data_IF_134021371248
#
_entry.id   IF_134021371248
#
_cell.length_a   1.000
_cell.length_b   1.000
_cell.length_c   1.000
_cell.angle_alpha   90.00
_cell.angle_beta   90.00
_cell.angle_gamma   90.00
#
_symmetry.space_group_name_H-M   'P 1'
#
loop_
_entity.id
_entity.type
_entity.pdbx_description
1 polymer ?
#
# COMPACT_ATOMS: atom_id res chain seq x y z
N UNK A 1 15.33 28.16 56.05
CA UNK A 1 14.88 29.23 57.14
C UNK A 1 15.00 30.32 56.97
N UNK A 2 13.53 30.71 57.22
CA UNK A 2 13.20 31.74 57.91
C UNK A 2 11.53 31.80 58.70
N UNK A 3 11.40 31.41 59.67
CA UNK A 3 10.30 31.44 60.43
C UNK A 3 9.42 32.33 60.50
N UNK A 4 7.62 32.03 60.53
CA UNK A 4 6.83 32.53 61.47
C UNK A 4 7.11 34.26 62.89
N UNK A 5 6.46 34.85 62.85
CA UNK A 5 5.51 35.05 63.50
C UNK A 5 4.01 35.66 63.33
N UNK A 6 3.07 35.50 63.66
CA UNK A 6 1.91 35.12 64.87
C UNK A 6 1.71 36.49 65.48
N UNK A 7 0.54 37.09 65.15
CA UNK A 7 -0.73 37.38 66.27
C UNK A 7 -1.65 38.55 65.87
N UNK A 8 -3.18 38.45 65.69
CA UNK A 8 -3.74 38.62 66.73
C UNK A 8 -5.47 37.68 66.67
N UNK A 9 -5.78 37.00 67.45
CA UNK A 9 -7.58 37.34 67.65
C UNK A 9 -8.33 37.97 68.05
N UNK A 10 -9.35 38.46 67.56
CA UNK A 10 -10.59 38.95 68.20
C UNK A 10 -11.29 38.73 67.42
N UNK A 11 -12.60 38.05 68.33
CA UNK A 11 -13.85 37.87 68.14
C UNK A 11 -14.89 39.07 68.32
N UNK A 12 -16.40 38.56 67.58
CA UNK A 12 -17.17 39.82 67.71
C UNK A 12 -18.45 38.75 67.02
N UNK A 13 -19.24 38.14 67.56
CA UNK A 13 -20.26 37.76 67.44
C UNK A 13 -21.24 38.05 66.64
N UNK A 14 -22.02 38.06 65.69
CA UNK A 14 -22.87 38.89 65.43
C UNK A 14 -24.10 37.86 64.19
N UNK A 15 -24.86 37.04 65.16
CA UNK A 15 -25.71 36.63 63.95
C UNK A 15 -26.66 37.70 63.24
N UNK A 16 -26.91 37.49 61.73
CA UNK A 16 -27.90 38.18 60.68
C UNK A 16 -28.89 37.04 60.22
N UNK A 17 -29.94 36.69 60.24
CA UNK A 17 -30.36 35.78 59.43
C UNK A 17 -30.66 36.63 58.29
N UNK A 18 -30.54 36.38 56.81
CA UNK A 18 -31.23 36.64 55.80
C UNK A 18 -31.60 35.38 55.08
N UNK A 19 -33.19 36.17 54.71
CA UNK A 19 -34.51 35.80 53.95
C UNK A 19 -33.70 34.44 52.64
N UNK A 20 -34.82 33.52 52.40
CA UNK A 20 -34.88 33.24 51.00
C UNK A 20 -35.97 34.13 50.70
N UNK A 21 -35.01 34.52 49.26
CA UNK A 21 -35.70 35.32 48.01
C UNK A 21 -35.88 34.05 47.41
N UNK A 22 -37.33 33.98 47.04
CA UNK A 22 -37.26 33.33 46.08
C UNK A 22 -37.18 34.00 44.43
N UNK A 23 -36.44 33.29 43.91
CA UNK A 23 -36.33 33.47 42.02
C UNK A 23 -37.26 33.65 41.61
N UNK A 24 -38.21 34.46 40.92
CA UNK A 24 -38.72 34.12 39.83
C UNK A 24 -38.66 32.95 38.72
N UNK A 25 -39.83 31.99 38.87
CA UNK A 25 -39.71 31.60 38.07
C UNK A 25 -39.03 31.58 36.13
N UNK A 26 -38.04 31.15 35.68
CA UNK A 26 -37.28 31.09 34.75
C UNK A 26 -38.55 30.53 33.86
N UNK A 27 -39.41 30.81 32.73
CA UNK A 27 -40.10 30.96 31.94
C UNK A 27 -39.49 29.39 31.02
N UNK A 28 -39.86 28.65 30.84
CA UNK A 28 -39.51 27.46 29.96
C UNK A 28 -39.45 28.46 28.72
N UNK A 29 -38.33 28.73 28.41
CA UNK A 29 -37.98 29.18 26.86
C UNK A 29 -37.96 27.15 26.32
N UNK A 30 -38.12 27.30 25.19
CA UNK A 30 -37.66 25.52 24.62
C UNK A 30 -36.27 25.72 24.53
N UNK A 31 -36.53 24.03 24.26
CA UNK A 31 -35.00 23.60 24.42
C UNK A 31 -34.57 24.38 23.17
N UNK A 32 -33.62 25.02 23.07
CA UNK A 32 -32.83 25.16 21.38
C UNK A 32 -31.91 23.94 21.33
N UNK A 33 -32.59 23.26 20.24
CA UNK A 33 -31.65 22.02 20.14
C UNK A 33 -29.93 22.35 20.18
N UNK A 34 -29.41 21.92 21.00
CA UNK A 34 -28.04 22.40 20.98
C UNK A 34 -27.22 21.84 19.71
N UNK A 35 -27.65 21.20 18.76
CA UNK A 35 -27.31 20.11 17.49
C UNK A 35 -28.32 20.76 16.38
N UNK A 36 -28.21 21.55 15.53
CA UNK A 36 -29.06 21.94 14.29
C UNK A 36 -28.75 21.04 13.26
N UNK A 37 -29.61 19.85 12.60
CA UNK A 37 -28.91 19.11 11.87
C UNK A 37 -28.25 19.72 10.32
N UNK A 38 -27.11 19.81 10.09
CA UNK A 38 -26.41 19.89 9.93
C UNK A 38 -25.80 19.12 8.57
N UNK A 39 -25.73 18.51 7.18
CA UNK A 39 -24.96 18.06 6.06
C UNK A 39 -23.60 17.57 6.87
N UNK A 40 -23.28 16.49 6.74
CA UNK A 40 -21.92 16.17 7.22
C UNK A 40 -21.13 16.04 6.73
N UNK A 41 -19.75 16.18 6.38
CA UNK A 41 -18.74 15.88 5.60
C UNK A 41 -18.58 14.36 5.55
N UNK A 42 -18.46 14.00 4.65
CA UNK A 42 -17.79 12.52 4.89
C UNK A 42 -16.39 12.51 3.70
N UNK A 43 -15.33 11.80 4.73
CA UNK A 43 -13.97 11.87 4.68
C UNK A 43 -14.09 10.46 3.81
N UNK A 44 -13.96 9.49 2.42
CA UNK A 44 -13.57 7.97 2.31
C UNK A 44 -11.59 7.87 2.49
N UNK A 45 -11.43 6.52 3.17
CA UNK A 45 -10.15 6.47 3.46
C UNK A 45 -9.76 5.02 2.87
N UNK A 46 -8.48 5.11 2.33
CA UNK A 46 -8.22 4.24 1.43
C UNK A 46 -7.12 2.94 2.21
N UNK A 47 -6.52 2.14 1.75
CA UNK A 47 -5.27 1.62 1.80
C UNK A 47 -5.16 0.34 0.97
N UNK A 48 -3.88 0.68 0.59
CA UNK A 48 -2.87 0.14 -0.32
C UNK A 48 -2.94 -1.60 -0.01
N UNK A 49 -4.44 -2.81 0.13
CA UNK A 49 -3.98 -3.99 -0.13
C UNK A 49 -2.70 -5.41 -0.88
N UNK A 50 -2.70 -6.23 -0.88
CA UNK A 50 -2.10 -6.75 -1.44
C UNK A 50 -2.24 -7.17 -3.12
N UNK A 51 -3.34 -6.41 -3.41
CA UNK A 51 -4.84 -6.84 -3.98
C UNK A 51 -4.33 -5.82 -4.97
N UNK A 52 -4.34 -4.72 -4.57
CA UNK A 52 -4.29 -3.28 -4.70
C UNK A 52 -5.03 -2.55 -3.98
N UNK A 53 -5.55 -0.80 -4.23
CA UNK A 53 -5.85 -0.01 -3.19
C UNK A 53 -7.71 -0.09 -3.01
N UNK A 54 -8.13 -0.32 -1.90
CA UNK A 54 -9.62 -0.64 -2.17
C UNK A 54 -9.80 0.72 -0.94
N UNK A 55 -10.84 1.52 -1.38
CA UNK A 55 -11.76 2.11 -0.07
C UNK A 55 -12.05 1.62 1.43
N UNK A 56 -10.77 1.41 2.13
CA UNK A 56 -11.27 0.74 3.28
C UNK A 56 -12.27 1.45 4.42
N UNK A 57 -12.60 2.42 4.27
CA UNK A 57 -13.49 2.99 4.92
C UNK A 57 -14.12 4.24 4.95
N UNK A 58 -14.59 4.73 5.81
CA UNK A 58 -15.02 6.40 6.06
C UNK A 58 -14.92 7.25 7.14
N UNK A 59 -14.43 8.80 7.49
CA UNK A 59 -14.75 9.24 8.60
C UNK A 59 -15.89 10.14 8.91
N UNK A 60 -16.12 9.98 9.55
CA UNK A 60 -17.63 11.53 9.48
C UNK A 60 -17.11 11.94 11.13
N UNK A 61 -17.05 13.24 11.05
CA UNK A 61 -16.91 14.29 11.96
C UNK A 61 -18.09 15.13 12.32
N UNK A 62 -18.60 14.37 13.40
CA UNK A 62 -20.19 15.32 13.75
C UNK A 62 -19.71 16.63 14.51
N UNK A 63 -18.75 16.98 14.94
CA UNK A 63 -18.55 18.63 15.41
C UNK A 63 -16.94 18.81 16.02
N UNK A 64 -16.46 19.83 15.30
CA UNK A 64 -15.26 20.78 15.70
C UNK A 64 -15.38 21.12 17.38
N UNK A 65 -16.10 20.89 18.00
CA UNK A 65 -16.24 21.23 19.80
C UNK A 65 -15.49 19.69 20.49
N UNK A 66 -14.65 19.50 20.91
CA UNK A 66 -13.57 18.70 21.52
C UNK A 66 -14.40 18.35 22.61
N UNK A 67 -15.58 19.04 23.04
CA UNK A 67 -16.64 18.57 23.98
C UNK A 67 -17.61 17.30 23.35
N UNK A 68 -18.01 17.59 22.30
CA UNK A 68 -19.08 16.94 21.80
C UNK A 68 -18.59 15.12 21.32
N UNK A 69 -19.32 14.60 22.10
CA UNK A 69 -19.05 13.21 21.71
C UNK A 69 -20.38 12.03 21.37
N UNK A 70 -20.05 11.16 20.51
CA UNK A 70 -21.18 10.21 19.27
C UNK A 70 -20.89 9.25 20.50
N UNK A 71 -22.19 8.86 20.60
CA UNK A 71 -22.47 7.08 20.97
C UNK A 71 -23.47 6.84 20.22
N UNK A 72 -24.02 5.24 20.31
CA UNK A 72 -24.91 4.53 19.69
C UNK A 72 -25.00 4.12 17.88
N UNK A 73 -23.11 4.13 17.89
CA UNK A 73 -22.73 3.73 16.70
C UNK A 73 -22.57 2.24 16.64
N UNK A 74 -23.16 1.69 15.74
CA UNK A 74 -23.34 0.16 15.45
C UNK A 74 -22.96 -0.58 14.00
N UNK A 75 -22.84 -1.00 13.41
CA UNK A 75 -22.29 -1.92 12.07
C UNK A 75 -23.29 -1.46 10.81
N UNK A 76 -25.06 -1.41 11.40
CA UNK A 76 -26.08 -0.95 10.33
C UNK A 76 -26.47 -0.32 10.89
N UNK A 77 -25.55 0.81 11.49
CA UNK A 77 -26.06 2.82 11.59
C UNK A 77 -26.17 3.10 10.08
N UNK A 78 -25.09 2.69 9.21
CA UNK A 78 -25.13 3.37 8.11
C UNK A 78 -25.72 2.39 7.09
N UNK A 79 -25.95 2.80 5.72
CA UNK A 79 -25.69 2.00 4.53
C UNK A 79 -24.71 2.89 3.50
N UNK A 80 -23.49 2.33 3.07
CA UNK A 80 -22.90 3.03 1.84
C UNK A 80 -22.93 2.70 0.56
N UNK A 81 -23.53 2.95 -0.33
CA UNK A 81 -23.38 2.65 -1.73
C UNK A 81 -22.50 3.13 -2.22
N UNK A 82 -21.39 2.58 -3.53
CA UNK A 82 -20.44 2.90 -3.84
C UNK A 82 -20.88 2.35 -5.37
N UNK A 83 -19.95 3.48 -5.91
CA UNK A 83 -20.14 2.90 -7.87
C UNK A 83 -18.50 3.73 -8.70
N UNK A 84 -17.99 2.32 -9.13
CA UNK A 84 -16.65 2.82 -9.49
C UNK A 84 -17.35 2.56 -10.75
N UNK A 85 -17.10 3.04 -11.93
CA UNK A 85 -16.49 2.98 -13.28
C UNK A 85 -15.55 3.78 -14.49
N UNK A 86 -14.92 3.38 -15.58
CA UNK A 86 -14.41 4.21 -16.24
C UNK A 86 -14.94 4.55 -17.64
N UNK A 87 -16.45 4.45 -17.43
CA UNK A 87 -17.48 5.10 -18.87
C UNK A 87 -17.14 6.08 -19.35
N UNK A 88 -16.78 7.64 -18.71
CA UNK A 88 -16.28 8.79 -18.83
C UNK A 88 -14.82 8.80 -19.63
N UNK A 89 -13.97 7.88 -18.97
CA UNK A 89 -12.67 8.08 -19.29
C UNK A 89 -12.22 6.99 -20.87
N UNK A 90 -13.14 6.43 -20.61
CA UNK A 90 -12.80 5.18 -22.06
C UNK A 90 -14.12 6.00 -23.28
N UNK A 91 -14.79 6.84 -23.02
CA UNK A 91 -15.43 6.84 -23.94
C UNK A 91 -14.82 7.72 -25.48
N UNK A 92 -15.07 6.74 -26.32
CA UNK A 92 -14.59 6.84 -27.75
C UNK A 92 -13.53 6.04 -28.08
N UNK A 93 -13.28 5.27 -27.00
CA UNK A 93 -12.15 3.88 -27.17
C UNK A 93 -12.96 2.77 -27.18
N UNK A 94 -12.23 1.71 -27.86
CA UNK A 94 -12.81 0.14 -27.79
C UNK A 94 -12.46 -0.38 -26.63
N UNK A 95 -11.81 0.44 -25.78
CA UNK A 95 -11.30 -0.53 -24.19
C UNK A 95 -12.62 -1.20 -23.51
N UNK A 96 -12.54 -2.06 -22.86
CA UNK A 96 -13.45 -2.32 -22.13
C UNK A 96 -12.83 -2.50 -20.27
N UNK A 97 -13.92 -2.17 -19.26
CA UNK A 97 -13.28 -2.05 -18.07
C UNK A 97 -13.96 -3.31 -17.40
N UNK A 98 -13.28 -4.11 -16.73
CA UNK A 98 -13.45 -5.37 -16.10
C UNK A 98 -13.29 -4.89 -14.90
N UNK A 99 -13.34 -3.85 -14.06
CA UNK A 99 -13.53 -3.51 -12.19
C UNK A 99 -14.56 -2.60 -12.55
N UNK A 100 -15.38 -2.56 -13.29
CA UNK A 100 -16.68 -1.32 -12.59
C UNK A 100 -17.66 -2.31 -11.67
N UNK A 101 -18.12 -1.23 -10.77
CA UNK A 101 -18.78 -1.90 -9.88
C UNK A 101 -20.14 -0.80 -9.38
N UNK A 102 -20.96 -1.95 -8.85
CA UNK A 102 -22.18 -0.73 -8.26
C UNK A 102 -22.45 -1.51 -6.67
N UNK A 103 -22.37 -1.35 -5.82
CA UNK A 103 -22.67 -2.36 -4.96
C UNK A 103 -22.79 -0.92 -3.29
N UNK A 104 -23.68 -1.85 -2.58
CA UNK A 104 -23.52 -1.89 -1.02
C UNK A 104 -22.13 -1.93 -0.36
N UNK A 105 -21.17 -1.23 0.69
CA UNK A 105 -20.47 -2.24 0.81
C UNK A 105 -20.42 -2.46 2.06
N UNK A 106 -20.40 -3.65 2.52
CA UNK A 106 -19.99 -4.33 3.58
C UNK A 106 -19.18 -3.65 5.07
N UNK A 107 -20.56 -3.17 6.02
CA UNK A 107 -19.26 -2.58 7.07
C UNK A 107 -19.40 -3.51 8.10
N UNK A 108 -17.82 -3.66 8.44
CA UNK A 108 -17.57 -4.94 9.17
C UNK A 108 -17.55 -4.67 10.70
N UNK A 109 -16.77 -3.50 11.12
CA UNK A 109 -16.72 -2.36 12.31
C UNK A 109 -16.73 -0.99 12.34
N UNK A 110 -17.10 -0.46 13.31
CA UNK A 110 -17.09 1.04 13.77
C UNK A 110 -16.81 1.33 15.02
N UNK A 111 -15.83 2.17 14.82
CA UNK A 111 -14.83 3.06 15.75
C UNK A 111 -15.55 4.57 16.30
N UNK A 112 -15.65 4.58 17.38
CA UNK A 112 -15.73 6.14 17.71
C UNK A 112 -15.01 6.98 19.02
N UNK A 113 -14.52 7.74 18.55
CA UNK A 113 -13.39 8.62 18.84
C UNK A 113 -13.95 10.40 19.31
N UNK A 114 -14.38 10.27 20.54
CA UNK A 114 -15.24 11.62 20.86
C UNK A 114 -16.19 12.34 19.38
N UNK A 115 -16.45 13.08 18.91
CA UNK A 115 -17.27 13.56 18.38
C UNK A 115 -16.86 12.62 16.81
N UNK A 116 -15.56 12.27 16.06
CA UNK A 116 -15.58 11.37 14.80
C UNK A 116 -16.03 9.97 15.41
N UNK A 117 -16.60 8.78 14.04
CA UNK A 117 -16.87 8.13 13.97
C UNK A 117 -16.13 7.59 12.49
N UNK A 118 -15.35 6.32 12.50
CA UNK A 118 -15.11 5.72 11.61
C UNK A 118 -15.61 4.21 11.41
N UNK A 119 -16.00 4.30 10.36
CA UNK A 119 -16.51 2.97 9.40
C UNK A 119 -15.63 2.56 8.65
N UNK A 120 -15.28 1.15 8.49
CA UNK A 120 -14.28 0.34 8.14
C UNK A 120 -15.54 -0.69 7.37
N UNK A 121 -14.66 -0.79 6.04
CA UNK A 121 -15.35 -1.53 5.11
C UNK A 121 -14.38 -2.87 5.02
N UNK A 122 -15.49 -4.05 4.25
CA UNK A 122 -15.02 -5.31 3.93
C UNK A 122 -13.77 -5.17 2.86
N UNK A 123 -12.33 -5.33 2.99
CA UNK A 123 -11.33 -4.68 2.45
C UNK A 123 -11.10 -6.00 1.09
N UNK A 124 -12.06 -6.71 0.83
CA UNK A 124 -12.20 -7.62 -0.50
C UNK A 124 -12.51 -6.81 -1.09
N UNK A 125 -13.24 -6.17 -1.29
CA UNK A 125 -14.35 -5.17 -2.20
C UNK A 125 -13.86 -3.59 -2.28
N UNK A 126 -14.29 -3.22 -3.13
CA UNK A 126 -13.95 -1.20 -3.47
C UNK A 126 -13.01 -1.09 -3.98
N UNK A 127 -12.43 -1.77 -5.16
CA UNK A 127 -10.92 -1.38 -5.67
C UNK A 127 -11.06 0.11 -6.09
N UNK A 128 -10.51 0.99 -5.93
CA UNK A 128 -9.71 2.08 -6.37
C UNK A 128 -9.73 2.33 -8.17
N UNK A 129 -8.50 0.72 -8.64
CA UNK A 129 -8.15 1.11 -9.87
C UNK A 129 -9.25 0.31 -10.36
N UNK A 130 -9.55 0.01 -11.48
CA UNK A 130 -10.30 -0.73 -12.52
C UNK A 130 -9.76 -1.53 -13.40
N UNK A 131 -9.30 -2.48 -13.66
CA UNK A 131 -8.42 -3.18 -14.84
C UNK A 131 -9.20 -3.20 -16.05
N UNK A 132 -8.75 -3.02 -17.34
CA UNK A 132 -9.38 -2.93 -18.64
C UNK A 132 -9.03 -3.72 -19.67
N UNK A 133 -9.42 -4.00 -20.84
CA UNK A 133 -9.00 -4.85 -22.08
C UNK A 133 -7.85 -5.07 -22.38
N UNK A 134 -7.23 -3.34 -22.42
CA UNK A 134 -5.77 -3.03 -23.19
C UNK A 134 -5.01 -3.74 -21.78
N UNK A 135 -4.74 -4.29 -20.99
CA UNK A 135 -4.38 -4.79 -20.36
C UNK A 135 -3.51 -3.93 -19.11
N UNK A 136 -4.37 -2.96 -18.41
CA UNK A 136 -4.15 -1.63 -17.79
C UNK A 136 -4.84 -1.77 -16.73
N UNK A 137 -4.73 -1.17 -15.76
CA UNK A 137 -5.21 -0.40 -14.41
C UNK A 137 -5.47 1.08 -14.29
N UNK A 138 -6.78 1.59 -14.44
CA UNK A 138 -6.58 2.79 -14.42
C UNK A 138 -7.35 3.40 -12.92
N UNK A 139 -7.35 4.66 -13.10
CA UNK A 139 -7.73 5.22 -11.67
C UNK A 139 -9.36 5.43 -11.91
N UNK A 140 -10.50 4.52 -11.08
CA UNK A 140 -12.01 4.78 -11.42
C UNK A 140 -12.42 5.65 -11.81
N UNK A 141 -13.79 6.42 -11.56
CA UNK A 141 -14.34 7.40 -11.03
C UNK A 141 -14.90 6.52 -10.00
N UNK A 142 -14.68 7.16 -8.93
CA UNK A 142 -15.85 6.79 -7.43
C UNK A 142 -17.18 7.52 -7.22
N UNK A 143 -18.10 7.29 -6.65
CA UNK A 143 -19.13 7.68 -6.06
C UNK A 143 -19.74 6.92 -4.99
N UNK A 144 -19.18 7.49 -3.77
CA UNK A 144 -20.07 6.86 -2.65
C UNK A 144 -20.95 7.71 -1.75
N UNK A 145 -22.38 7.01 -1.57
CA UNK A 145 -23.35 7.60 -0.97
C UNK A 145 -23.50 7.26 0.27
N UNK A 146 -23.80 7.99 1.15
CA UNK A 146 -24.08 7.47 2.48
C UNK A 146 -25.89 7.75 3.01
N UNK A 147 -26.29 6.52 3.43
CA UNK A 147 -27.84 6.76 4.24
C UNK A 147 -27.39 6.46 5.90
N UNK A 148 -27.89 7.20 6.40
CA UNK A 148 -27.87 6.65 7.62
C UNK A 148 -29.70 6.01 8.77
N UNK A 149 -29.38 5.26 8.40
CA UNK A 149 -30.31 3.81 9.26
C UNK A 149 -30.69 4.18 10.56
N UNK A 150 -30.55 4.23 11.51
CA UNK A 150 -30.31 4.88 12.68
C UNK A 150 -29.92 6.30 13.09
N UNK A 151 -30.76 6.43 14.24
CA UNK A 151 -30.10 8.12 15.03
C UNK A 151 -28.82 7.41 15.97
N UNK A 152 -27.92 9.15 15.57
CA UNK A 152 -26.75 8.33 16.56
C UNK A 152 -27.20 9.31 18.14
N UNK A 153 -25.85 9.22 18.52
CA UNK A 153 -26.83 10.03 20.08
C UNK A 153 -25.11 11.26 19.90
N UNK A 154 -25.54 12.27 20.27
CA UNK A 154 -24.61 13.61 20.41
C UNK A 154 -24.99 13.87 22.08
N UNK A 155 -23.71 14.20 22.75
CA UNK A 155 -23.80 14.66 23.97
C UNK A 155 -22.88 15.72 24.17
N UNK A 156 -23.12 16.34 25.08
CA UNK A 156 -21.57 17.92 25.36
C UNK A 156 -21.48 17.15 27.03
N UNK A 157 -20.27 16.85 26.81
CA UNK A 157 -19.64 16.54 28.22
C UNK A 157 -20.10 15.22 28.80
N UNK A 158 -20.49 14.44 28.02
CA UNK A 158 -20.97 12.82 27.72
C UNK A 158 -21.91 13.33 28.59
N UNK A 159 -22.86 14.61 28.78
CA UNK A 159 -24.07 14.76 29.30
C UNK A 159 -25.40 15.10 28.19
N UNK A 160 -26.18 15.01 28.54
CA UNK A 160 -27.95 15.61 27.56
C UNK A 160 -27.39 14.90 26.07
N UNK A 161 -27.63 13.48 25.87
CA UNK A 161 -27.63 12.73 24.87
C UNK A 161 -29.08 13.16 24.18
N UNK A 162 -28.75 13.66 22.78
CA UNK A 162 -29.88 13.87 21.87
C UNK A 162 -29.98 13.02 20.77
N UNK A 163 -30.69 12.07 20.27
CA UNK A 163 -30.66 11.67 19.11
C UNK A 163 -30.06 12.64 17.49
N UNK A 164 -29.54 12.11 16.67
CA UNK A 164 -29.29 13.16 15.44
C UNK A 164 -29.40 12.38 14.51
N UNK A 165 -29.69 13.10 13.63
CA UNK A 165 -30.28 12.29 12.13
C UNK A 165 -29.95 13.36 11.56
N UNK A 166 -28.96 13.09 10.23
CA UNK A 166 -28.59 14.29 8.95
C UNK A 166 -28.66 13.47 7.78
N UNK A 167 -28.47 14.76 6.43
CA UNK A 167 -27.56 13.82 5.72
C UNK A 167 -26.08 14.34 5.68
N UNK A 168 -25.55 13.65 4.84
CA UNK A 168 -23.96 13.26 4.79
C UNK A 168 -23.98 13.80 2.92
N UNK A 169 -22.59 14.41 3.32
CA UNK A 169 -22.17 14.78 1.70
C UNK A 169 -20.65 13.90 1.74
N UNK A 170 -20.36 13.13 0.30
CA UNK A 170 -18.83 12.53 -0.05
C UNK A 170 -18.50 13.29 -1.15
N UNK A 171 -17.25 14.10 -0.83
CA UNK A 171 -16.66 14.64 -1.77
C UNK A 171 -15.63 13.84 -3.08
N UNK A 172 -15.85 12.16 -2.86
CA UNK A 172 -15.19 11.11 -3.30
C UNK A 172 -13.84 11.25 -3.17
N UNK A 173 -13.10 11.69 -2.56
CA UNK A 173 -11.58 11.45 -2.09
C UNK A 173 -11.20 10.81 -1.45
N UNK A 174 -10.27 10.50 -1.75
CA UNK A 174 -9.70 8.73 -0.93
C UNK A 174 -8.05 9.40 -0.49
N UNK A 175 -8.52 9.29 0.78
CA UNK A 175 -7.08 9.44 1.96
C UNK A 175 -6.94 8.37 2.21
N UNK A 176 -5.25 8.08 1.69
CA UNK A 176 -4.29 6.96 2.27
C UNK A 176 -3.24 7.24 2.83
N UNK A 177 -2.87 6.87 4.33
CA UNK A 177 -1.80 7.61 4.55
C UNK A 177 -0.40 6.87 4.56
N UNK A 178 -0.15 5.70 3.07
CA UNK A 178 0.86 5.19 2.89
C UNK A 178 1.05 5.91 1.51
N UNK A 179 0.24 5.96 1.10
CA UNK A 179 -0.20 6.77 -0.16
C UNK A 179 0.42 8.36 -0.33
N UNK A 180 -0.09 8.80 0.87
CA UNK A 180 0.18 10.63 0.90
C UNK A 180 1.84 10.76 1.09
N UNK A 181 2.52 9.58 1.72
CA UNK A 181 3.80 9.66 1.58
C UNK A 181 5.04 9.55 0.46
N UNK A 182 4.00 9.82 -0.66
CA UNK A 182 5.16 9.63 -1.85
C UNK A 182 4.43 11.00 -2.66
N UNK A 183 5.78 11.78 -3.14
CA UNK A 183 5.38 12.83 -4.50
C UNK A 183 5.72 12.05 -5.89
N UNK A 184 4.52 12.68 -6.74
CA UNK A 184 4.69 12.22 -8.04
C UNK A 184 5.47 13.35 -8.79
N UNK A 185 6.58 12.73 -9.30
CA UNK A 185 7.73 13.48 -10.05
C UNK A 185 7.68 13.12 -11.71
N UNK A 186 7.10 14.44 -12.26
CA UNK A 186 7.00 13.97 -13.79
C UNK A 186 8.21 14.35 -14.04
N UNK A 187 8.69 14.21 -15.05
CA UNK A 187 9.95 14.15 -15.92
C UNK A 187 10.03 14.16 -17.34
N UNK A 188 9.65 15.49 -17.92
CA UNK A 188 9.84 16.06 -19.15
C UNK A 188 11.07 14.69 -20.42
N UNK A 189 9.83 14.35 -21.42
CA UNK A 189 11.08 13.51 -21.82
C UNK A 189 11.64 12.18 -21.35
N UNK A 190 11.42 12.13 -20.17
CA UNK A 190 11.74 11.15 -19.45
C UNK A 190 10.60 10.24 -18.43
N UNK A 191 11.24 9.21 -17.69
CA UNK A 191 9.99 8.45 -17.39
C UNK A 191 9.49 8.92 -15.61
N UNK A 192 7.83 9.41 -15.45
CA UNK A 192 7.40 9.58 -14.59
C UNK A 192 7.36 8.76 -13.23
N UNK A 193 7.87 9.30 -12.14
CA UNK A 193 8.04 8.38 -10.88
C UNK A 193 7.61 8.67 -9.56
N UNK A 194 7.22 7.85 -8.65
CA UNK A 194 6.44 8.03 -7.05
C UNK A 194 8.07 8.34 -6.29
N UNK A 195 8.18 9.24 -5.61
CA UNK A 195 9.23 9.64 -4.83
C UNK A 195 9.15 9.55 -3.09
N UNK A 196 9.47 8.31 -2.22
CA UNK A 196 9.18 8.65 -1.13
C UNK A 196 10.61 9.06 -0.12
N UNK A 197 10.27 10.22 0.56
CA UNK A 197 11.77 10.72 1.13
C UNK A 197 11.74 10.45 2.88
N UNK A 198 12.23 9.54 3.26
CA UNK A 198 12.13 9.27 4.62
C UNK A 198 12.47 10.84 5.50
N UNK A 199 12.11 10.51 6.59
CA UNK A 199 12.10 12.00 7.49
C UNK A 199 13.81 11.59 8.30
N UNK A 200 14.10 12.78 7.85
CA UNK A 200 16.19 13.23 8.28
C UNK A 200 16.88 12.77 7.33
N UNK A 201 16.14 12.42 5.87
CA UNK A 201 17.18 11.75 4.91
C UNK A 201 17.49 10.30 5.23
N UNK A 202 18.40 9.71 4.09
CA UNK A 202 19.11 8.22 4.03
C UNK A 202 20.20 8.39 3.37
N UNK A 203 20.56 7.37 3.62
CA UNK A 203 21.91 6.83 2.50
C UNK A 203 21.91 5.80 1.14
N UNK A 204 20.47 5.37 1.60
CA UNK A 204 20.19 4.23 0.42
C UNK A 204 18.94 4.66 -0.19
N UNK A 205 18.50 3.77 -1.28
CA UNK A 205 17.56 4.14 -2.31
C UNK A 205 16.90 2.81 -2.65
N UNK A 206 15.50 2.29 -2.72
CA UNK A 206 15.08 1.19 -3.28
C UNK A 206 14.59 1.89 -4.41
N UNK A 207 14.76 0.93 -5.72
CA UNK A 207 14.28 1.01 -6.98
C UNK A 207 12.63 0.19 -7.55
N UNK A 208 11.88 0.57 -7.37
CA UNK A 208 10.69 -0.44 -7.80
C UNK A 208 9.87 -0.53 -9.24
N UNK A 209 10.08 -1.19 -10.00
CA UNK A 209 9.13 -1.91 -11.03
C UNK A 209 8.07 -2.38 -11.23
N UNK A 210 6.80 -2.06 -11.44
CA UNK A 210 5.94 -2.26 -11.49
C UNK A 210 5.40 -3.56 -12.43
N UNK A 211 4.04 -4.12 -12.31
CA UNK A 211 3.98 -5.08 -13.68
C UNK A 211 3.58 -4.50 -14.59
N UNK A 212 2.94 -5.42 -15.60
CA UNK A 212 2.49 -4.80 -16.66
C UNK A 212 1.01 -4.10 -16.57
N UNK A 213 0.42 -4.14 -15.63
CA UNK A 213 -0.70 -3.72 -15.47
C UNK A 213 -0.90 -2.01 -15.13
N UNK A 214 0.28 -1.88 -14.35
CA UNK A 214 0.53 -0.06 -14.33
C UNK A 214 1.41 0.87 -14.83
N UNK A 215 1.26 0.25 -16.11
CA UNK A 215 1.57 1.14 -17.06
C UNK A 215 0.93 2.07 -17.54
N UNK A 216 0.78 3.21 -18.10
CA UNK A 216 0.38 4.59 -18.70
C UNK A 216 -0.97 3.84 -19.43
N UNK A 217 -1.78 4.23 -19.63
CA UNK A 217 -2.96 3.98 -20.56
C UNK A 217 -3.51 5.31 -21.47
N UNK A 218 -3.62 5.70 -22.49
CA UNK A 218 -4.21 6.58 -23.17
C UNK A 218 -3.43 7.85 -22.63
N UNK A 219 -2.14 7.41 -22.74
CA UNK A 219 -1.53 8.85 -22.67
C UNK A 219 -1.73 9.80 -21.14
N UNK A 220 -2.29 9.09 -20.30
CA UNK A 220 -2.65 9.76 -19.31
C UNK A 220 -1.61 10.63 -18.41
N UNK A 221 -0.01 9.89 -17.94
CA UNK A 221 0.04 10.38 -17.22
C UNK A 221 0.30 10.49 -15.90
N UNK A 222 -0.51 10.24 -15.55
CA UNK A 222 -1.36 10.13 -14.04
C UNK A 222 -0.10 10.01 -13.16
N UNK A 223 0.44 9.03 -13.36
CA UNK A 223 1.63 8.67 -12.35
C UNK A 223 1.13 7.78 -10.90
N UNK A 224 0.16 7.40 -11.09
CA UNK A 224 -0.67 6.88 -9.49
C UNK A 224 -0.62 5.25 -9.98
N UNK A 225 -1.02 5.19 -11.31
CA UNK A 225 -1.18 3.24 -10.98
C UNK A 225 -0.24 2.47 -10.33
N UNK A 226 0.81 2.75 -10.50
CA UNK A 226 1.93 1.74 -10.06
C UNK A 226 2.24 1.86 -8.49
N UNK A 227 1.12 3.70 -8.02
CA UNK A 227 0.71 3.09 -6.71
C UNK A 227 -0.07 2.44 -5.57
N UNK A 228 -0.64 2.18 -6.38
CA UNK A 228 -2.20 1.58 -6.14
C UNK A 228 -2.46 0.23 -6.30
N UNK A 229 -1.44 0.17 -7.67
CA UNK A 229 -1.92 -1.61 -8.02
C UNK A 229 -1.91 -2.88 -7.02
N UNK A 230 -0.44 -2.13 -6.35
CA UNK A 230 -0.12 -3.68 -5.26
C UNK A 230 0.92 -2.69 -4.27
N UNK A 231 1.55 -3.23 -3.30
CA UNK A 231 1.86 -2.41 -2.15
C UNK A 231 3.45 -2.76 -2.57
N UNK A 232 4.18 -2.81 -3.62
CA UNK A 232 5.06 -2.61 -4.56
C UNK A 232 5.63 -1.23 -4.57
N UNK A 233 4.82 -0.28 -4.30
CA UNK A 233 5.77 0.82 -3.97
C UNK A 233 5.59 1.47 -2.30
N UNK A 234 4.38 1.08 -1.96
CA UNK A 234 4.04 1.47 -0.03
C UNK A 234 4.75 0.66 0.90
N UNK A 235 5.17 -0.69 0.18
CA UNK A 235 5.45 -1.41 1.23
C UNK A 235 7.25 -0.71 1.95
N UNK A 236 7.87 -0.42 0.80
CA UNK A 236 8.99 -0.11 1.22
C UNK A 236 9.49 1.28 1.97
N UNK A 237 8.29 1.92 2.38
CA UNK A 237 7.76 3.09 2.70
C UNK A 237 6.89 2.97 4.02
N UNK A 238 6.56 1.46 4.44
CA UNK A 238 6.63 1.43 5.31
C UNK A 238 7.29 1.70 6.59
N UNK A 239 6.70 1.74 7.63
CA UNK A 239 7.90 1.52 9.01
C UNK A 239 8.47 0.16 9.20
N UNK A 240 7.65 -1.00 9.31
CA UNK A 240 8.71 -1.58 8.89
C UNK A 240 9.95 -2.32 7.95
N UNK A 241 9.89 -1.66 6.93
CA UNK A 241 10.91 -1.92 6.11
C UNK A 241 11.89 -0.53 6.32
N UNK A 242 10.98 0.44 6.67
CA UNK A 242 12.16 1.41 7.15
C UNK A 242 13.10 1.09 8.18
N UNK A 243 12.80 0.29 9.39
CA UNK A 243 13.23 -0.23 10.12
C UNK A 243 14.40 -0.90 9.84
N UNK A 244 13.56 -1.88 9.16
CA UNK A 244 15.05 -3.02 8.22
C UNK A 244 15.91 -2.18 7.81
N UNK A 245 15.81 -1.58 6.71
CA UNK A 245 16.68 -0.27 6.02
C UNK A 245 17.21 0.34 6.77
N UNK A 246 17.32 0.94 7.64
CA UNK A 246 17.81 1.99 8.62
C UNK A 246 17.62 2.64 7.69
N UNK A 247 16.50 3.07 7.45
CA UNK A 247 16.00 4.51 6.61
C UNK A 247 16.35 4.43 5.06
N UNK A 248 15.09 4.02 4.17
CA UNK A 248 15.81 4.35 2.56
C UNK A 248 15.19 5.49 1.65
N UNK A 249 15.12 6.05 0.58
CA UNK A 249 14.39 6.57 -0.09
C UNK A 249 13.87 5.15 -1.24
N UNK A 250 12.48 5.78 -2.02
CA UNK A 250 12.04 4.70 -2.34
C UNK A 250 11.81 5.57 -3.90
N UNK A 251 11.91 4.79 -4.95
CA UNK A 251 11.76 4.86 -6.37
C UNK A 251 10.98 4.72 -6.94
N UNK A 252 9.80 4.58 -7.32
CA UNK A 252 8.65 4.05 -8.06
C UNK A 252 8.72 4.47 -8.91
N UNK A 253 9.04 3.97 -10.57
CA UNK A 253 8.36 4.26 -11.89
C UNK A 253 7.48 3.84 -12.39
N UNK A 254 6.93 4.75 -13.44
CA UNK A 254 5.48 4.80 -13.89
C UNK A 254 5.79 3.72 -15.51
N UNK A 255 6.23 2.53 -16.23
CA UNK A 255 6.30 2.55 -17.60
C UNK A 255 5.12 3.41 -18.35
N UNK A 256 5.92 4.50 -19.63
CA UNK A 256 5.09 5.34 -20.25
C UNK A 256 4.58 4.50 -21.02
N UNK A 257 4.16 3.48 -21.40
CA UNK A 257 3.34 2.24 -21.65
C UNK A 257 3.67 0.60 -20.82
N UNK A 258 4.72 0.42 -21.78
CA UNK A 258 5.37 -1.00 -21.04
C UNK A 258 6.84 -0.97 -20.86
N UNK A 259 7.28 -2.02 -20.00
CA UNK A 259 8.34 -2.18 -19.41
C UNK A 259 9.52 -3.17 -20.55
N UNK A 260 8.18 -3.82 -21.39
CA UNK A 260 8.78 -4.55 -22.63
C UNK A 260 9.53 -3.94 -23.94
N UNK A 261 9.33 -2.60 -23.78
CA UNK A 261 9.73 -2.02 -24.90
C UNK A 261 11.07 -1.09 -23.73
N UNK A 262 11.47 -1.85 -23.22
CA UNK A 262 12.94 -0.95 -22.55
C UNK A 262 14.33 -0.78 -23.79
N UNK A 263 14.38 -1.51 -24.55
CA UNK A 263 15.28 -1.62 -25.05
C UNK A 263 15.16 -0.73 -26.40
N UNK A 264 13.60 -0.94 -27.16
CA UNK A 264 13.40 -0.23 -28.45
C UNK A 264 13.46 1.61 -27.83
N UNK A 265 12.64 1.91 -26.73
CA UNK A 265 12.28 3.50 -26.17
C UNK A 265 13.44 4.21 -25.78
N UNK A 266 14.57 2.95 -25.32
CA UNK A 266 15.55 3.51 -24.63
C UNK A 266 15.18 3.60 -22.76
N UNK A 267 14.40 2.82 -22.50
CA UNK A 267 14.26 3.28 -21.22
C UNK A 267 14.71 2.89 -19.82
N UNK A 268 16.15 1.88 -20.20
CA UNK A 268 17.29 1.35 -19.46
C UNK A 268 18.16 2.50 -19.18
N UNK A 269 18.42 3.49 -20.06
CA UNK A 269 19.55 4.67 -20.17
C UNK A 269 18.32 6.22 -19.40
N UNK A 270 17.09 6.19 -19.89
CA UNK A 270 16.21 7.19 -19.25
C UNK A 270 16.07 6.43 -17.37
N UNK A 271 15.93 5.40 -17.01
CA UNK A 271 15.85 4.89 -15.72
C UNK A 271 17.32 5.53 -15.09
N UNK A 272 18.10 4.81 -15.63
CA UNK A 272 19.68 4.57 -14.94
C UNK A 272 19.97 6.44 -15.07
N UNK A 273 19.71 7.12 -16.07
CA UNK A 273 19.61 8.77 -15.49
C UNK A 273 19.33 9.62 -14.56
N UNK A 274 17.26 8.98 -14.52
CA UNK A 274 16.81 9.76 -13.06
C UNK A 274 17.36 8.74 -11.70
N UNK A 275 17.53 7.53 -11.74
CA UNK A 275 18.06 6.94 -10.87
C UNK A 275 19.37 7.57 -10.46
N UNK A 276 20.80 8.24 -11.24
CA UNK A 276 21.67 8.87 -11.23
C UNK A 276 21.29 10.12 -10.31
N UNK A 277 20.29 10.68 -10.67
CA UNK A 277 19.80 12.27 -10.84
C UNK A 277 19.51 11.92 -8.95
N UNK A 278 18.23 11.20 -8.63
CA UNK A 278 18.00 11.14 -7.31
C UNK A 278 19.05 11.15 -6.50
N UNK A 279 19.88 9.70 -6.90
CA UNK A 279 21.23 10.01 -6.21
C UNK A 279 22.14 10.65 -5.45
N UNK A 280 22.53 11.62 -6.49
CA UNK A 280 23.08 12.91 -6.40
C UNK A 280 22.63 14.02 -5.62
N UNK A 281 21.05 14.27 -6.32
CA UNK A 281 20.33 15.23 -5.36
C UNK A 281 20.41 15.16 -3.80
N UNK A 282 20.13 13.82 -3.74
CA UNK A 282 19.48 13.14 -2.18
C UNK A 282 21.39 12.87 -1.71
N UNK A 283 21.68 12.68 -2.07
CA UNK A 283 23.48 12.34 -1.25
C UNK A 283 23.17 11.10 -0.85
N UNK A 284 22.58 10.08 -1.51
CA UNK A 284 22.55 8.57 -1.60
C UNK A 284 24.14 8.14 -1.82
N UNK A 285 24.10 6.75 -1.25
CA UNK A 285 25.76 6.09 -1.48
C UNK A 285 25.47 5.77 -2.75
N UNK A 286 26.21 5.51 -3.56
CA UNK A 286 26.12 4.78 -4.92
C UNK A 286 25.68 3.23 -4.93
N UNK A 287 26.61 3.08 -3.90
CA UNK A 287 26.47 1.24 -3.15
C UNK A 287 25.74 0.90 -2.67
N UNK A 288 24.30 1.55 -2.60
CA UNK A 288 23.29 1.62 -1.30
C UNK A 288 22.26 1.28 -2.43
N UNK A 289 22.20 0.85 -3.22
CA UNK A 289 21.16 1.03 -4.60
C UNK A 289 20.03 -0.49 -4.30
N UNK A 290 19.37 -0.79 -3.54
CA UNK A 290 18.54 -1.74 -3.73
C UNK A 290 17.52 -1.50 -5.07
N UNK A 291 17.72 -3.41 -6.23
CA UNK A 291 16.73 -3.32 -7.03
C UNK A 291 15.33 -4.17 -6.74
N UNK A 292 14.55 -3.69 -7.15
CA UNK A 292 12.81 -5.26 -7.31
C UNK A 292 12.13 -4.63 -8.44
N UNK A 293 11.15 -5.90 -8.52
CA UNK A 293 10.50 -5.34 -9.53
C UNK A 293 9.62 -6.95 -9.26
N UNK A 294 8.36 -6.45 -9.88
CA UNK A 294 7.50 -7.99 -10.38
C UNK A 294 7.12 -8.32 -12.24
N UNK A 295 6.90 -9.38 -12.27
CA UNK A 295 6.00 -9.30 -13.60
C UNK A 295 7.22 -8.57 -14.77
N UNK A 296 6.18 -8.05 -15.38
CA UNK A 296 6.95 -7.19 -16.73
C UNK A 296 8.45 -6.12 -15.77
N UNK A 297 7.77 -5.64 -14.50
CA UNK A 297 8.87 -4.98 -13.85
C UNK A 297 10.08 -5.89 -13.50
N UNK A 298 10.07 -7.42 -13.69
CA UNK A 298 10.74 -8.25 -13.24
C UNK A 298 11.55 -8.35 -14.14
N UNK A 299 11.29 -8.29 -15.31
CA UNK A 299 11.84 -8.20 -17.17
C UNK A 299 12.65 -7.04 -16.82
N UNK A 300 12.28 -5.62 -16.43
CA UNK A 300 13.21 -4.07 -16.39
C UNK A 300 14.05 -4.31 -15.91
N UNK A 301 13.86 -4.88 -14.26
CA UNK A 301 15.27 -5.57 -13.26
C UNK A 301 16.20 -6.39 -14.27
N UNK A 302 15.62 -6.88 -14.57
CA UNK A 302 16.71 -8.19 -14.95
C UNK A 302 17.71 -7.48 -16.28
N UNK A 303 16.73 -6.73 -17.32
CA UNK A 303 17.38 -5.89 -18.41
C UNK A 303 18.10 -4.83 -17.81
N UNK A 304 17.60 -3.95 -16.29
CA UNK A 304 18.61 -3.38 -15.60
C UNK A 304 19.81 -3.58 -14.54
N UNK A 305 19.90 -4.70 -14.53
CA UNK A 305 21.12 -5.44 -14.47
C UNK A 305 22.22 -6.14 -15.43
N UNK A 306 21.78 -5.91 -16.39
CA UNK A 306 22.52 -6.26 -17.79
C UNK A 306 22.84 -5.63 -18.83
N UNK A 307 22.25 -4.10 -18.39
CA UNK A 307 22.61 -2.60 -18.89
C UNK A 307 23.57 -1.86 -17.96
N UNK A 308 23.22 -1.61 -16.68
CA UNK A 308 23.58 -0.93 -15.62
C UNK A 308 23.74 -1.50 -14.49
N UNK A 309 24.61 -2.96 -14.55
CA UNK A 309 24.83 -3.33 -13.22
C UNK A 309 25.83 -2.46 -12.00
N UNK A 310 26.79 -1.55 -12.73
CA UNK A 310 27.24 -0.80 -11.26
C UNK A 310 25.90 -0.07 -10.44
N UNK A 311 24.97 0.03 -11.08
CA UNK A 311 23.76 0.92 -10.19
C UNK A 311 23.65 0.59 -8.81
N UNK A 312 23.17 -1.48 -8.88
CA UNK A 312 22.56 -2.07 -7.96
C UNK A 312 23.73 -2.63 -7.01
N UNK A 313 23.53 -2.78 -5.58
CA UNK A 313 24.05 -3.45 -4.58
C UNK A 313 23.59 -5.30 -4.25
N UNK A 314 22.38 -5.08 -5.13
CA UNK A 314 21.82 -6.39 -4.63
C UNK A 314 20.15 -6.24 -5.20
N UNK A 315 19.32 -7.10 -5.79
CA UNK A 315 18.48 -7.11 -6.83
C UNK A 315 17.30 -8.53 -6.05
N UNK A 316 15.96 -8.24 -5.23
CA UNK A 316 15.32 -8.92 -5.46
C UNK A 316 13.92 -8.75 -6.65
N UNK A 317 13.87 -10.25 -7.45
CA UNK A 317 13.39 -9.94 -8.51
C UNK A 317 12.19 -11.07 -8.66
N UNK A 318 10.89 -10.67 -8.66
CA UNK A 318 9.52 -11.12 -8.60
C UNK A 318 9.08 -11.54 -9.86
N UNK A 319 8.71 -13.05 -10.18
CA UNK A 319 8.57 -13.42 -11.33
C UNK A 319 8.75 -12.61 -12.73
N UNK A 320 10.09 -12.97 -13.41
CA UNK A 320 10.35 -11.86 -14.44
C UNK A 320 10.10 -12.43 -15.64
N UNK A 321 9.23 -11.76 -16.35
CA UNK A 321 8.20 -11.83 -17.37
C UNK A 321 9.24 -11.67 -18.95
N UNK A 322 10.35 -12.80 -18.76
CA UNK A 322 11.31 -12.93 -19.70
C UNK A 322 10.96 -13.61 -20.74
N UNK A 323 9.99 -14.70 -20.69
CA UNK A 323 9.62 -15.62 -21.73
C UNK A 323 8.67 -15.03 -22.70
N UNK A 324 7.45 -14.24 -22.15
CA UNK A 324 6.74 -13.67 -22.94
C UNK A 324 7.22 -12.39 -23.41
N UNK A 325 8.46 -11.79 -23.23
CA UNK A 325 9.17 -10.69 -23.77
C UNK A 325 8.55 -10.50 -25.21
N UNK A 326 9.30 -11.01 -25.42
CA UNK A 326 9.41 -10.74 -26.98
C UNK A 326 7.92 -11.03 -27.87
N UNK A 327 7.21 -11.78 -27.56
CA UNK A 327 5.81 -11.79 -27.90
C UNK A 327 5.09 -10.28 -27.48
N UNK A 328 5.54 -9.86 -26.98
CA UNK A 328 4.66 -8.84 -26.46
C UNK A 328 5.92 -6.86 -26.63
N UNK A 329 6.78 -7.32 -27.90
CA UNK A 329 7.22 -6.36 -28.55
C UNK A 329 8.70 -5.92 -28.00
N UNK A 330 9.01 -6.99 -27.07
CA UNK A 330 10.65 -6.76 -26.38
C UNK A 330 11.27 -7.81 -26.60
N UNK A 331 12.59 -8.08 -25.84
CA UNK A 331 13.44 -9.17 -26.08
C UNK A 331 13.77 -9.84 -25.07
N UNK A 332 13.44 -10.98 -25.16
CA UNK A 332 13.79 -11.95 -24.05
C UNK A 332 15.75 -12.62 -24.36
N UNK A 333 15.61 -12.38 -23.20
CA UNK A 333 17.41 -12.31 -22.99
C UNK A 333 17.84 -13.37 -23.28
N UNK A 334 18.89 -13.12 -23.56
CA UNK A 334 19.97 -14.75 -24.12
C UNK A 334 20.78 -15.19 -23.14
N UNK A 335 21.30 -16.53 -22.95
CA UNK A 335 21.49 -16.79 -22.05
C UNK A 335 23.21 -15.72 -21.54
N UNK A 336 23.57 -15.31 -22.80
CA UNK A 336 24.71 -14.91 -21.98
C UNK A 336 24.38 -13.74 -21.99
N UNK A 337 23.83 -13.22 -21.90
CA UNK A 337 23.17 -11.59 -21.30
C UNK A 337 22.75 -12.58 -19.92
N UNK A 338 22.31 -12.93 -19.53
CA UNK A 338 21.77 -13.62 -18.12
C UNK A 338 22.77 -14.09 -16.89
N UNK A 339 24.16 -14.46 -18.23
CA UNK A 339 24.99 -15.09 -17.62
C UNK A 339 26.33 -13.58 -17.10
N UNK A 340 26.36 -12.97 -18.05
CA UNK A 340 26.37 -11.79 -17.41
C UNK A 340 26.24 -10.71 -16.12
N UNK A 341 25.24 -11.08 -15.43
CA UNK A 341 24.32 -10.75 -14.38
C UNK A 341 25.45 -11.30 -13.14
N UNK A 342 25.46 -12.82 -13.26
CA UNK A 342 26.76 -13.47 -12.30
C UNK A 342 27.91 -12.61 -12.23
N UNK A 343 28.49 -12.56 -13.90
CA UNK A 343 30.13 -12.16 -13.81
C UNK A 343 29.92 -10.43 -13.14
N UNK A 344 29.02 -9.80 -13.29
CA UNK A 344 29.20 -8.71 -12.07
C UNK A 344 29.21 -8.46 -11.16
N UNK A 345 28.84 -10.03 -10.59
CA UNK A 345 28.81 -9.78 -9.00
C UNK A 345 27.71 -9.40 -8.26
N UNK A 346 26.38 -8.82 -8.79
CA UNK A 346 25.29 -8.41 -8.23
C UNK A 346 24.88 -9.36 -8.04
N UNK A 347 24.12 -9.51 -6.28
CA UNK A 347 23.32 -10.63 -5.49
C UNK A 347 22.24 -10.18 -6.12
N UNK A 348 21.56 -11.84 -6.34
CA UNK A 348 20.18 -11.70 -6.62
C UNK A 348 19.58 -12.71 -5.84
N UNK A 349 18.57 -12.67 -5.47
CA UNK A 349 17.21 -13.14 -5.22
C UNK A 349 15.84 -13.61 -5.73
N UNK A 350 15.52 -14.46 -6.78
CA UNK A 350 14.37 -14.30 -7.38
C UNK A 350 13.25 -15.16 -6.82
N UNK A 351 11.81 -14.54 -6.69
CA UNK A 351 11.03 -15.44 -6.23
C UNK A 351 9.64 -15.82 -7.13
N UNK A 352 9.13 -16.79 -7.32
CA UNK A 352 8.07 -17.12 -8.12
C UNK A 352 7.34 -18.25 -7.24
N UNK A 353 6.06 -18.25 -8.28
CA UNK A 353 5.03 -19.24 -7.92
C UNK A 353 5.57 -20.31 -8.80
N UNK A 354 5.42 -21.93 -8.45
CA UNK A 354 5.88 -23.02 -8.50
C UNK A 354 5.66 -23.47 -9.49
N UNK A 355 4.48 -23.14 -10.44
CA UNK A 355 3.09 -23.40 -11.41
C UNK A 355 2.78 -22.09 -12.08
N UNK A 356 3.49 -20.86 -11.93
CA UNK A 356 3.21 -20.14 -12.20
C UNK A 356 2.65 -19.41 -14.13
N UNK A 357 1.14 -19.22 -14.18
CA UNK A 357 0.66 -19.50 -15.72
C UNK A 357 1.08 -18.61 -16.49
N UNK A 358 0.90 -17.61 -15.67
CA UNK A 358 1.01 -15.92 -16.40
C UNK A 358 2.47 -15.95 -17.52
N UNK A 359 3.78 -16.34 -16.44
CA UNK A 359 5.23 -16.26 -16.62
C UNK A 359 5.83 -17.51 -16.72
N UNK A 360 6.16 -18.05 -17.50
CA UNK A 360 6.60 -19.55 -17.04
C UNK A 360 7.59 -19.99 -16.14
N UNK A 361 7.15 -20.48 -14.96
CA UNK A 361 8.69 -20.88 -13.76
C UNK A 361 9.66 -21.20 -14.12
N UNK A 362 9.70 -22.17 -15.26
CA UNK A 362 10.81 -22.84 -15.68
C UNK A 362 11.78 -22.29 -16.74
N UNK A 363 10.76 -21.21 -17.51
CA UNK A 363 11.74 -20.57 -18.75
C UNK A 363 12.21 -18.70 -18.21
N UNK A 364 11.83 -18.45 -16.99
CA UNK A 364 11.61 -17.56 -16.46
C UNK A 364 13.18 -17.87 -15.17
N UNK A 365 12.83 -17.48 -13.88
CA UNK A 365 13.26 -17.64 -12.92
C UNK A 365 14.39 -19.11 -12.37
N UNK A 366 13.67 -20.20 -12.95
CA UNK A 366 15.08 -21.71 -12.87
C UNK A 366 15.70 -21.29 -13.87
N UNK A 367 15.49 -20.91 -14.88
CA UNK A 367 16.51 -20.78 -15.60
C UNK A 367 17.40 -19.43 -15.95
N UNK A 368 17.06 -18.35 -15.26
CA UNK A 368 17.83 -17.31 -14.83
C UNK A 368 18.99 -18.22 -13.52
N UNK A 369 18.11 -18.32 -12.92
CA UNK A 369 18.72 -19.04 -11.62
C UNK A 369 20.18 -19.84 -11.70
N UNK A 370 19.55 -21.12 -12.70
CA UNK A 370 20.47 -22.14 -13.33
C UNK A 370 21.47 -21.46 -13.93
N UNK A 371 21.54 -20.75 -14.48
CA UNK A 371 22.51 -19.78 -15.34
C UNK A 371 23.54 -19.11 -14.38
N UNK A 372 22.78 -18.33 -13.18
CA UNK A 372 23.70 -17.94 -12.48
C UNK A 372 24.30 -18.70 -11.09
N UNK A 373 23.94 -20.14 -11.27
CA UNK A 373 24.04 -20.72 -10.10
C UNK A 373 25.65 -21.67 -11.10
N UNK A 374 25.73 -21.44 -12.57
CA UNK A 374 26.62 -23.08 -12.96
C UNK A 374 27.84 -23.28 -12.04
N UNK A 375 27.95 -24.25 -12.01
CA UNK A 375 29.04 -24.49 -11.47
C UNK A 375 29.29 -24.64 -9.84
N UNK A 376 27.94 -24.06 -9.12
CA UNK A 376 27.95 -23.66 -7.59
C UNK A 376 27.31 -24.77 -7.05
N UNK A 377 27.40 -25.72 -5.80
CA UNK A 377 26.74 -26.05 -5.13
C UNK A 377 25.85 -25.87 -4.66
N UNK A 378 24.61 -26.00 -4.13
CA UNK A 378 23.27 -25.40 -4.33
C UNK A 378 22.89 -26.43 -2.84
N UNK A 379 22.24 -25.21 -1.83
CA UNK A 379 21.58 -25.75 -0.41
C UNK A 379 20.16 -25.42 -0.92
N UNK A 380 19.10 -26.86 -0.95
CA UNK A 380 17.73 -26.46 -0.96
C UNK A 380 17.16 -27.00 0.46
N UNK A 381 16.29 -26.05 0.94
CA UNK A 381 15.53 -25.76 2.31
C UNK A 381 14.03 -25.70 2.03
N UNK A 382 13.39 -26.95 2.55
CA UNK A 382 11.80 -26.57 2.86
C UNK A 382 11.19 -26.16 3.62
N UNK A 383 10.61 -24.87 3.83
CA UNK A 383 10.26 -24.06 4.30
C UNK A 383 8.93 -24.01 4.47
N UNK A 384 8.49 -24.44 5.94
CA UNK A 384 6.67 -24.11 6.61
C UNK A 384 6.78 -22.73 6.60
N UNK A 385 5.11 -22.19 6.36
CA UNK A 385 4.81 -20.91 7.22
C UNK A 385 4.17 -20.90 8.43
N UNK A 386 4.60 -19.97 9.06
CA UNK A 386 4.24 -20.08 10.40
C UNK A 386 2.66 -19.32 10.69
N UNK A 387 1.97 -18.88 9.33
CA UNK A 387 0.27 -18.97 9.44
C UNK A 387 0.05 -19.84 8.13
N UNK A 388 -0.86 -20.84 8.33
CA UNK A 388 -0.99 -22.00 7.63
C UNK A 388 -1.47 -21.81 6.62
N UNK A 389 -2.43 -20.55 6.51
CA UNK A 389 -3.21 -19.94 5.58
C UNK A 389 -1.69 -19.61 3.99
N UNK A 390 -0.70 -19.51 4.63
CA UNK A 390 0.20 -18.84 3.62
C UNK A 390 0.79 -20.27 2.54
N UNK A 391 1.05 -20.11 1.48
CA UNK A 391 2.12 -21.18 0.91
C UNK A 391 2.91 -21.30 1.44
N UNK A 392 3.57 -22.65 1.45
CA UNK A 392 4.44 -22.86 2.06
C UNK A 392 5.76 -22.94 0.62
N UNK A 393 7.31 -22.88 0.71
CA UNK A 393 8.28 -22.36 -0.04
C UNK A 393 9.14 -23.26 0.30
N UNK A 394 9.97 -23.64 -1.25
CA UNK A 394 11.04 -24.39 -1.11
C UNK A 394 12.36 -23.27 -1.84
N UNK A 395 13.29 -22.65 -0.89
CA UNK A 395 14.50 -22.33 -1.51
C UNK A 395 15.57 -22.73 -1.42
N UNK A 396 16.27 -22.48 -2.96
CA UNK A 396 17.42 -22.72 -3.56
C UNK A 396 19.00 -21.81 -2.94
N UNK A 397 19.85 -22.10 -2.37
CA UNK A 397 20.93 -21.15 -2.63
C UNK A 397 22.72 -21.52 -2.83
N UNK A 398 23.06 -20.31 -3.14
CA UNK A 398 24.71 -20.45 -3.34
C UNK A 398 25.32 -21.00 -2.12
N UNK A 399 26.43 -21.39 -2.17
CA UNK A 399 27.20 -21.57 -0.87
C UNK A 399 27.72 -19.95 -0.45
N UNK A 400 28.08 -19.33 -1.14
CA UNK A 400 28.46 -17.63 -0.80
C UNK A 400 27.02 -17.12 -0.59
N UNK A 401 25.89 -17.62 -0.50
CA UNK A 401 24.93 -16.38 0.10
C UNK A 401 24.30 -15.80 -1.39
N UNK A 402 25.15 -15.27 -2.40
CA UNK A 402 24.78 -14.41 -3.40
C UNK A 402 23.27 -14.62 -4.01
N UNK A 403 23.13 -15.65 -4.63
CA UNK A 403 22.25 -16.06 -5.29
C UNK A 403 21.34 -17.15 -4.94
N UNK A 404 20.34 -16.77 -5.14
CA UNK A 404 19.03 -17.96 -4.35
C UNK A 404 17.55 -17.68 -5.19
N UNK A 405 16.89 -18.49 -4.96
CA UNK A 405 15.59 -19.20 -5.62
C UNK A 405 14.65 -19.24 -4.61
N UNK A 406 13.59 -18.81 -4.36
CA UNK A 406 12.19 -18.69 -3.72
C UNK A 406 11.53 -19.53 -4.87
N UNK A 407 10.60 -20.70 -4.97
CA UNK A 407 9.56 -21.02 -5.01
C UNK A 407 8.37 -21.50 -3.95
N UNK A 408 7.05 -20.78 -4.32
CA UNK A 408 6.05 -20.75 -3.27
C UNK A 408 5.02 -21.87 -4.08
N UNK A 409 4.81 -22.98 -2.91
CA UNK A 409 4.18 -24.16 -3.44
C UNK A 409 2.23 -23.59 -4.08
N UNK A 410 1.81 -23.71 -4.82
CA UNK A 410 0.56 -24.01 -5.72
C UNK A 410 -0.46 -24.41 -5.18
N UNK A 411 -1.78 -24.21 -5.27
CA UNK A 411 -2.50 -25.28 -5.00
C UNK A 411 -3.23 -25.77 -6.17
N UNK A 412 -4.26 -27.24 -6.56
CA UNK A 412 -4.18 -27.49 -7.39
C UNK A 412 -5.05 -26.96 -8.83
N UNK A 413 -5.32 -25.84 -8.03
CA UNK A 413 -6.42 -25.04 -9.28
C UNK A 413 -5.12 -24.02 -9.63
N UNK A 414 -3.99 -23.52 -9.05
CA UNK A 414 -3.07 -23.03 -9.72
C UNK A 414 -3.31 -21.56 -9.09
N UNK A 415 -3.32 -21.17 -7.46
CA UNK A 415 -3.13 -20.31 -6.98
C UNK A 415 -2.41 -20.27 -5.82
N UNK A 416 -2.04 -18.97 -5.51
CA UNK A 416 -1.03 -19.01 -4.17
C UNK A 416 -2.10 -18.73 -3.16
N UNK A 417 -1.67 -18.71 -2.11
CA UNK A 417 -2.69 -19.02 -0.97
C UNK A 417 -1.97 -18.07 0.07
N UNK A 418 -2.86 -16.95 0.69
CA UNK A 418 -2.17 -15.88 1.60
C UNK A 418 -3.08 -15.48 2.74
N UNK A 419 -2.50 -15.63 3.86
CA UNK A 419 -3.11 -15.16 5.47
C UNK A 419 -3.30 -13.31 5.08
N UNK A 420 -4.62 -13.46 5.10
CA UNK A 420 -5.57 -11.90 5.14
C UNK A 420 -6.52 -11.52 6.28
N UNK A 421 -6.95 -10.46 6.66
CA UNK A 421 -7.74 -9.91 7.80
C UNK A 421 -8.25 -9.17 7.00
N UNK A 422 -8.85 -9.68 6.06
CA UNK A 422 -10.22 -8.24 4.85
C UNK A 422 -11.20 -7.91 5.92
N UNK A 423 -11.85 -8.51 6.49
CA UNK A 423 -12.93 -8.37 7.76
C UNK A 423 -12.77 -7.37 8.99
N UNK A 424 -11.35 -7.46 9.17
CA UNK A 424 -10.69 -6.42 10.21
C UNK A 424 -11.34 -6.98 11.71
N UNK A 425 -11.69 -8.27 11.32
CA UNK A 425 -12.01 -9.41 13.09
C UNK A 425 -10.58 -10.05 14.14
N UNK A 426 -9.79 -9.32 13.21
CA UNK A 426 -8.17 -9.81 13.94
C UNK A 426 -7.72 -11.06 13.85
N UNK A 427 -8.45 -11.87 12.81
CA UNK A 427 -8.22 -13.51 12.28
C UNK A 427 -7.95 -13.46 11.04
N UNK A 428 -6.63 -13.81 10.75
CA UNK A 428 -6.46 -13.94 9.38
C UNK A 428 -7.52 -15.36 9.09
N UNK A 429 -7.46 -15.13 7.65
CA UNK A 429 -8.30 -16.02 7.03
C UNK A 429 -7.66 -16.47 5.94
N UNK A 430 -7.48 -17.65 4.83
CA UNK A 430 -6.48 -17.87 3.77
C UNK A 430 -7.24 -17.66 2.37
N UNK A 431 -6.84 -16.31 1.84
CA UNK A 431 -7.20 -15.95 0.39
C UNK A 431 -6.61 -16.23 -0.51
N UNK A 432 -6.73 -16.68 -1.54
CA UNK A 432 -6.48 -17.23 -2.67
C UNK A 432 -5.80 -16.19 -4.37
N UNK A 433 -4.83 -15.82 -4.67
CA UNK A 433 -4.81 -15.03 -6.12
C UNK A 433 -3.87 -15.88 -6.80
N UNK A 434 -4.37 -15.22 -8.01
CA UNK A 434 -3.20 -15.92 -8.91
C UNK A 434 -1.94 -16.25 -8.66
N UNK A 435 -1.41 -16.96 -8.99
CA UNK A 435 -0.76 -18.25 -8.68
C UNK A 435 1.01 -17.39 -9.39
N UNK A 436 0.89 -16.20 -10.57
CA UNK A 436 1.29 -15.17 -10.84
C UNK A 436 1.85 -13.97 -9.88
N UNK A 437 1.11 -13.80 -8.35
CA UNK A 437 1.27 -12.77 -7.43
C UNK A 437 2.33 -12.90 -6.74
N UNK A 438 3.44 -13.46 -6.90
CA UNK A 438 4.13 -13.93 -5.93
C UNK A 438 4.80 -13.05 -5.27
N UNK A 439 5.06 -12.03 -5.85
CA UNK A 439 5.89 -11.03 -5.22
C UNK A 439 5.30 -10.04 -4.18
N UNK A 440 4.13 -10.70 -3.54
CA UNK A 440 3.06 -10.06 -2.31
C UNK A 440 4.17 -10.61 -1.54
N UNK A 441 4.78 -11.74 -1.65
CA UNK A 441 5.63 -12.10 -0.50
C UNK A 441 6.97 -12.24 -0.05
N UNK A 442 7.78 -11.61 -1.24
CA UNK A 442 8.65 -10.27 -1.08
C UNK A 442 8.18 -9.18 -0.34
N UNK A 443 7.66 -8.77 -0.89
CA UNK A 443 6.69 -7.25 -0.29
C UNK A 443 5.72 -7.54 1.60
N UNK A 444 5.79 -8.83 1.48
CA UNK A 444 5.61 -8.83 3.14
C UNK A 444 7.25 -9.50 3.89
N UNK A 445 7.96 -8.87 3.27
CA UNK A 445 9.48 -9.64 3.73
C UNK A 445 9.52 -11.18 3.88
N UNK A 446 8.51 -11.90 3.48
CA UNK A 446 8.48 -13.48 3.70
C UNK A 446 9.35 -14.37 3.61
N UNK A 447 10.02 -14.48 1.73
CA UNK A 447 10.83 -15.30 1.48
C UNK A 447 12.16 -15.39 2.48
N UNK A 448 12.29 -16.70 2.61
CA UNK A 448 13.63 -16.88 4.08
C UNK A 448 14.90 -17.82 3.31
N UNK A 449 15.63 -17.93 3.75
CA UNK A 449 16.60 -18.72 3.35
C UNK A 449 16.74 -20.12 4.51
N UNK A 450 18.05 -20.74 3.70
CA UNK A 450 18.47 -21.95 5.06
C UNK A 450 18.58 -21.38 6.65
N UNK A 451 18.88 -20.18 6.85
CA UNK A 451 19.17 -19.67 8.15
C UNK A 451 17.92 -18.86 8.95
N UNK A 452 17.20 -18.75 7.98
CA UNK A 452 15.99 -18.32 8.66
C UNK A 452 16.09 -16.83 8.43
N UNK A 453 17.05 -16.56 7.47
CA UNK A 453 17.28 -14.67 7.25
C UNK A 453 16.25 -14.46 5.87
N UNK A 454 15.58 -12.93 6.23
CA UNK A 454 14.20 -13.00 5.33
C UNK A 454 15.05 -11.94 4.17
N UNK A 455 14.34 -12.29 2.96
CA UNK A 455 14.95 -11.52 1.77
C UNK A 455 14.98 -9.95 1.58
N UNK A 456 14.56 -8.99 2.64
CA UNK A 456 14.66 -7.79 2.68
C UNK A 456 15.80 -7.71 3.45
N UNK A 457 15.84 -8.78 4.82
CA UNK A 457 17.34 -8.61 5.87
C UNK A 457 18.51 -9.11 4.96
N UNK A 458 18.42 -9.93 4.03
CA UNK A 458 19.68 -10.21 2.85
C UNK A 458 19.95 -9.34 1.99
N UNK A 459 19.05 -8.60 1.69
CA UNK A 459 19.61 -7.43 0.56
C UNK A 459 19.75 -6.28 1.78
N UNK A 460 19.64 -5.98 2.45
CA UNK A 460 20.48 -5.34 3.38
C UNK A 460 21.88 -5.54 3.51
N UNK A 461 22.14 -6.23 3.92
CA UNK A 461 23.27 -6.99 4.25
C UNK A 461 24.54 -7.10 3.10
N UNK A 462 23.94 -6.51 2.07
CA UNK A 462 24.52 -6.67 0.81
C UNK A 462 25.24 -5.36 0.50
N UNK A 463 24.92 -4.30 1.50
CA UNK A 463 25.03 -2.95 1.62
C UNK A 463 26.22 -2.47 2.36
#
# INVERSE_FOLDING_TARGET
MKRVSRRTFLAATGMTALAAAAAPAASAAGSENCFAAETKNVQLIGTVTDAGQVVSGMVIDYSSNPLVTVSGVDNDTYTVHAVNNLDAALAGTDIVSYGDYEIDRKIVKTEVKGSRVTVYFDQSEGATLCYTSASRNYPGELDYTVTQNKPVTLSVLGLFGQEYTTDYFCDNTVQDEEVAKFTSEIVPGGINYQLYKPAGGADKLVVWFHGNGEGDMLGSNNNVAQVLGNRGTVAWASDEFQAILGGAYVMAFQAPDTWYYAQRDGLLDQAAAEIRAVISVYGIDPAKVLLSGCSAGGYMSTRMLIAHPDLFAAAMINCPALDVATDRGGQTPTDDELRSIKASGVPVWLVQGATDSSVATDECSKRMFGLLTEGETLTETRIAQADPNNSALTTWETADGLYKLSLYDTTPDAMLCFAEDYDLDGVTTQVQYSNHWSWIYTLRNNPQDASGTHIVNWAVAQL
#
